data_IF_594346355225
#
_entry.id   IF_594346355225
#
_cell.length_a   1.000
_cell.length_b   1.000
_cell.length_c   1.000
_cell.angle_alpha   90.00
_cell.angle_beta   90.00
_cell.angle_gamma   90.00
#
_symmetry.space_group_name_H-M   'P 1'
#
loop_
_entity.id
_entity.type
_entity.pdbx_description
1 polymer ?
#
# COMPACT_ATOMS: atom_id res chain seq x y z
N UNK A 1 -23.74 45.90 -29.18
CA UNK A 1 -24.27 44.40 -28.82
C UNK A 1 -23.65 43.42 -29.02
N UNK A 2 -22.36 43.39 -29.98
CA UNK A 2 -22.15 41.81 -30.36
C UNK A 2 -21.05 41.66 -29.37
N UNK A 3 -20.41 41.96 -27.80
CA UNK A 3 -19.96 41.18 -26.69
C UNK A 3 -20.34 40.14 -26.32
N UNK A 4 -21.30 40.20 -26.00
CA UNK A 4 -21.96 38.20 -25.36
C UNK A 4 -21.59 37.46 -25.87
N UNK A 5 -21.41 37.55 -27.15
CA UNK A 5 -21.47 36.09 -27.22
C UNK A 5 -20.14 35.51 -27.69
N UNK A 6 -19.14 36.15 -27.98
CA UNK A 6 -17.51 36.03 -27.50
C UNK A 6 -17.37 35.85 -25.96
N UNK A 7 -18.10 36.17 -25.09
CA UNK A 7 -17.78 36.14 -23.56
C UNK A 7 -18.23 34.89 -23.58
N UNK A 8 -19.01 34.44 -23.97
CA UNK A 8 -20.22 32.89 -23.42
C UNK A 8 -19.46 32.07 -24.45
N UNK A 9 -18.51 32.41 -25.28
CA UNK A 9 -17.97 31.37 -26.01
C UNK A 9 -16.66 31.18 -25.48
N UNK A 10 -16.27 31.79 -24.41
CA UNK A 10 -14.76 32.19 -23.64
C UNK A 10 -14.97 31.19 -22.07
N UNK A 11 -15.84 31.70 -22.20
CA UNK A 11 -16.27 30.92 -20.84
C UNK A 11 -16.86 29.61 -21.09
N UNK A 12 -17.25 28.81 -21.97
CA UNK A 12 -17.43 27.41 -22.11
C UNK A 12 -16.22 26.76 -22.26
N UNK A 13 -15.64 27.51 -23.26
CA UNK A 13 -13.80 26.69 -23.35
C UNK A 13 -13.01 26.93 -22.70
N UNK A 14 -13.29 27.73 -21.31
CA UNK A 14 -12.53 27.42 -19.86
C UNK A 14 -13.59 26.48 -19.16
N UNK A 15 -14.78 26.28 -19.00
CA UNK A 15 -15.39 25.35 -18.03
C UNK A 15 -15.01 24.03 -19.03
N UNK A 16 -15.38 23.45 -20.06
CA UNK A 16 -14.35 22.56 -20.71
C UNK A 16 -13.13 22.02 -20.32
N UNK A 17 -12.04 23.13 -20.27
CA UNK A 17 -10.88 23.15 -20.25
C UNK A 17 -10.66 22.60 -18.56
N UNK A 18 -11.51 22.92 -17.60
CA UNK A 18 -11.70 22.58 -16.20
C UNK A 18 -11.86 21.22 -15.91
N UNK A 19 -13.14 20.64 -16.38
CA UNK A 19 -13.45 19.38 -16.35
C UNK A 19 -12.26 18.37 -17.15
N UNK A 20 -11.71 18.45 -18.20
CA UNK A 20 -10.89 17.64 -18.74
C UNK A 20 -9.20 17.69 -17.62
N UNK A 21 -9.41 18.63 -16.63
CA UNK A 21 -8.46 18.79 -15.64
C UNK A 21 -8.50 17.89 -15.08
N UNK A 22 -9.65 17.71 -13.98
CA UNK A 22 -10.37 16.97 -13.11
C UNK A 22 -10.05 14.97 -13.78
N UNK A 23 -10.13 14.95 -14.81
CA UNK A 23 -10.29 13.08 -15.00
C UNK A 23 -8.84 12.85 -15.00
N UNK A 24 -7.81 13.29 -14.68
CA UNK A 24 -6.61 12.46 -15.21
C UNK A 24 -5.61 12.24 -14.05
N UNK A 25 -5.94 12.46 -12.65
CA UNK A 25 -5.75 12.29 -11.61
C UNK A 25 -5.97 10.82 -10.96
N UNK A 26 -7.01 9.97 -11.80
CA UNK A 26 -7.62 8.99 -11.25
C UNK A 26 -6.85 7.84 -11.78
N UNK A 27 -5.88 8.04 -12.69
CA UNK A 27 -4.97 6.99 -13.58
C UNK A 27 -3.95 6.90 -12.87
N UNK A 28 -3.04 7.42 -11.87
CA UNK A 28 -1.59 6.95 -11.68
C UNK A 28 -1.83 5.83 -10.37
N UNK A 29 -2.55 5.60 -9.93
CA UNK A 29 -3.03 4.44 -9.24
C UNK A 29 -3.44 3.14 -9.90
N UNK A 30 -3.78 3.14 -11.51
CA UNK A 30 -3.94 1.50 -11.72
C UNK A 30 -2.72 0.68 -12.43
N UNK A 31 -1.37 1.42 -12.78
CA UNK A 31 -0.47 0.35 -12.83
C UNK A 31 -0.46 -1.12 -11.74
N UNK A 32 -0.66 -0.72 -10.88
CA UNK A 32 -0.38 -1.86 -9.74
C UNK A 32 -1.12 -2.71 -9.57
N UNK A 33 -2.13 -3.15 -10.09
CA UNK A 33 -3.27 -3.57 -10.02
C UNK A 33 -3.36 -4.77 -10.83
N UNK A 34 -2.53 -5.04 -11.57
CA UNK A 34 -2.29 -6.20 -13.13
C UNK A 34 -0.96 -6.87 -12.38
N UNK A 35 -0.74 -6.55 -11.42
CA UNK A 35 0.55 -7.44 -10.55
C UNK A 35 -0.42 -8.23 -9.65
N UNK A 36 -1.52 -8.94 -9.70
CA UNK A 36 -1.99 -9.57 -8.62
C UNK A 36 -1.12 -10.78 -8.82
N UNK A 37 -0.22 -11.20 -7.83
CA UNK A 37 0.56 -12.40 -7.59
C UNK A 37 -0.36 -13.47 -6.56
N UNK A 38 -0.58 -15.02 -6.74
CA UNK A 38 -1.11 -15.40 -6.44
C UNK A 38 -1.38 -15.24 -4.92
N UNK A 39 -1.15 -15.92 -4.06
CA UNK A 39 -1.24 -15.81 -2.54
C UNK A 39 -0.03 -15.18 -2.06
N UNK A 40 1.41 -14.83 -2.66
CA UNK A 40 2.26 -14.40 -2.61
C UNK A 40 1.85 -12.93 -2.97
N UNK A 41 1.41 -11.95 -2.38
CA UNK A 41 1.81 -10.93 -2.49
C UNK A 41 3.08 -9.99 -1.92
N UNK A 42 4.05 -9.44 -2.95
CA UNK A 42 5.10 -9.43 -2.32
C UNK A 42 4.79 -7.10 -2.50
N UNK A 43 5.13 -6.70 -1.45
CA UNK A 43 4.89 -5.18 -1.28
C UNK A 43 6.29 -4.38 -1.56
N UNK A 44 7.07 -3.97 -2.12
CA UNK A 44 8.44 -3.16 -2.03
C UNK A 44 7.95 -1.81 -2.25
N UNK A 45 8.88 -0.75 -1.53
CA UNK A 45 9.04 0.34 -1.05
C UNK A 45 10.35 0.98 -0.99
N UNK A 46 11.04 2.21 -1.44
CA UNK A 46 12.34 2.55 -0.76
C UNK A 46 12.17 3.76 0.30
N UNK A 47 12.57 3.68 1.04
CA UNK A 47 13.03 5.12 2.25
C UNK A 47 14.03 5.62 2.38
N UNK A 48 13.98 6.57 2.45
CA UNK A 48 15.58 7.65 3.07
C UNK A 48 16.02 7.45 4.26
N UNK A 49 15.82 6.08 4.75
CA UNK A 49 16.15 5.79 6.25
C UNK A 49 17.06 4.67 6.13
N UNK A 50 18.28 4.35 7.56
CA UNK A 50 18.38 3.46 7.46
C UNK A 50 17.75 2.09 8.06
N UNK A 51 17.88 0.66 7.16
CA UNK A 51 17.19 -0.74 7.46
C UNK A 51 16.88 -0.59 8.93
N UNK A 52 17.13 -0.19 9.77
CA UNK A 52 16.74 -0.75 11.12
C UNK A 52 15.76 -0.17 11.44
N UNK A 53 15.92 1.40 11.13
CA UNK A 53 14.89 2.48 11.46
C UNK A 53 13.77 2.11 10.65
N UNK A 54 13.61 1.95 9.72
CA UNK A 54 12.72 1.70 8.82
C UNK A 54 11.75 -0.13 9.10
N UNK A 55 12.82 -1.16 9.88
CA UNK A 55 12.20 -2.28 10.61
C UNK A 55 11.39 -1.58 11.55
N UNK A 56 12.00 -0.77 12.56
CA UNK A 56 11.34 -0.52 13.91
C UNK A 56 10.55 0.03 13.33
N UNK A 57 10.06 1.00 12.34
CA UNK A 57 8.35 1.52 11.98
C UNK A 57 7.50 0.38 11.78
N UNK A 58 8.14 -0.38 10.89
CA UNK A 58 7.07 -1.63 10.41
C UNK A 58 6.77 -2.23 11.64
N UNK A 59 7.76 -2.60 12.91
CA UNK A 59 7.57 -3.22 13.73
C UNK A 59 6.08 -2.64 14.61
N UNK A 60 6.28 -1.28 14.45
CA UNK A 60 5.33 -0.52 15.59
C UNK A 60 3.89 -0.03 15.10
N UNK A 61 4.20 -0.25 13.23
CA UNK A 61 2.85 0.03 12.61
C UNK A 61 2.09 -1.46 12.52
N UNK A 62 2.72 -2.85 12.66
CA UNK A 62 1.87 -4.08 13.03
C UNK A 62 1.44 -4.12 14.03
N UNK A 63 2.31 -3.75 15.25
CA UNK A 63 1.79 -3.57 16.62
C UNK A 63 0.51 -2.98 17.01
N UNK A 64 0.39 -1.30 16.20
CA UNK A 64 -0.73 -1.08 16.21
C UNK A 64 -1.86 -1.49 15.33
N UNK A 65 -1.48 -2.03 14.33
CA UNK A 65 -2.82 -2.97 13.91
C UNK A 65 -3.30 -4.45 13.97
N UNK A 66 -2.50 -4.44 15.55
CA UNK A 66 -3.37 -5.75 16.10
C UNK A 66 -2.58 -6.78 15.69
N UNK A 67 -1.30 -6.96 15.41
CA UNK A 67 -0.45 -7.78 15.05
C UNK A 67 0.38 -8.67 16.40
N UNK A 68 0.31 -9.99 15.99
CA UNK A 68 0.95 -10.30 17.23
C UNK A 68 2.60 -10.56 16.15
N UNK A 69 3.92 -9.60 16.64
CA UNK A 69 4.98 -9.78 16.57
C UNK A 69 6.30 -11.07 17.17
N UNK A 70 6.03 -12.10 16.17
CA UNK A 70 6.61 -13.01 16.50
C UNK A 70 8.13 -13.02 16.25
N UNK A 71 8.94 -12.42 15.50
CA UNK A 71 10.36 -12.09 15.71
C UNK A 71 10.38 -11.02 14.60
N UNK A 72 11.59 -9.96 15.38
CA UNK A 72 11.90 -8.93 14.81
C UNK A 72 13.25 -9.00 15.29
N UNK A 73 13.92 -8.05 14.34
CA UNK A 73 15.59 -7.90 14.54
C UNK A 73 15.45 -6.47 13.48
N UNK A 74 17.07 -6.07 12.90
CA UNK A 74 17.26 -4.62 12.53
C UNK A 74 16.67 -5.25 11.05
N UNK A 75 16.71 -6.58 10.63
CA UNK A 75 16.82 -6.34 9.27
C UNK A 75 15.42 -7.04 8.95
N UNK A 76 14.91 -7.69 9.81
CA UNK A 76 13.33 -8.42 9.15
C UNK A 76 12.40 -8.20 10.37
N UNK A 77 11.16 -8.49 9.94
CA UNK A 77 9.95 -8.56 11.27
C UNK A 77 9.15 -9.39 10.66
N UNK A 78 8.59 -10.40 11.08
CA UNK A 78 7.62 -10.98 11.01
C UNK A 78 6.41 -11.44 12.26
N UNK A 79 5.34 -11.17 11.68
CA UNK A 79 4.13 -10.99 12.52
C UNK A 79 2.50 -11.65 12.35
N UNK A 80 2.23 -11.79 12.26
CA UNK A 80 0.99 -13.31 12.52
C UNK A 80 -0.81 -12.37 13.07
N UNK A 81 -1.77 -12.46 12.18
CA UNK A 81 -2.71 -12.08 12.47
C UNK A 81 -3.98 -12.88 12.62
N UNK A 82 -4.80 -13.59 13.34
CA UNK A 82 -5.54 -14.16 12.83
C UNK A 82 -7.22 -13.70 13.36
N UNK A 83 -8.12 -14.40 12.44
CA UNK A 83 -9.69 -13.86 12.13
C UNK A 83 -10.34 -14.87 12.02
N UNK A 84 -11.23 -14.37 13.03
CA UNK A 84 -12.38 -15.67 12.49
C UNK A 84 -13.97 -14.97 11.92
N UNK A 85 -13.66 -14.84 10.52
CA UNK A 85 -14.71 -14.22 9.89
C UNK A 85 -15.94 -15.09 9.73
N UNK A 86 -16.26 -16.55 10.20
CA UNK A 86 -17.41 -17.27 10.75
C UNK A 86 -17.14 -18.64 11.94
N UNK A 87 -17.92 -19.07 11.92
CA UNK A 87 -17.78 -19.90 12.92
C UNK A 87 -17.22 -20.72 12.69
N UNK A 88 -16.24 -21.61 13.14
CA UNK A 88 -15.36 -22.56 13.04
C UNK A 88 -14.64 -22.66 11.68
N UNK A 89 -14.78 -21.32 11.32
CA UNK A 89 -13.98 -20.87 9.78
C UNK A 89 -12.68 -19.92 10.39
N UNK A 90 -11.30 -20.08 10.06
CA UNK A 90 -10.05 -19.18 10.69
C UNK A 90 -9.19 -18.76 9.84
N UNK A 91 -8.40 -17.89 9.90
CA UNK A 91 -7.89 -17.46 9.01
C UNK A 91 -6.86 -17.00 9.80
N UNK A 92 -5.81 -17.18 9.17
CA UNK A 92 -4.06 -16.24 9.72
C UNK A 92 -3.39 -15.88 9.03
N UNK A 93 -2.85 -14.13 8.88
CA UNK A 93 -2.55 -13.68 8.16
C UNK A 93 -1.11 -13.63 8.96
N UNK A 94 -0.06 -13.99 7.71
CA UNK A 94 1.66 -13.94 8.29
C UNK A 94 1.99 -12.99 7.36
N UNK A 95 2.80 -11.89 8.11
CA UNK A 95 3.29 -10.90 7.15
C UNK A 95 4.95 -11.00 7.66
N UNK A 96 5.43 -11.16 6.46
CA UNK A 96 7.15 -10.57 6.76
C UNK A 96 7.93 -9.51 5.66
N UNK A 97 8.11 -9.16 6.75
CA UNK A 97 8.93 -7.42 6.66
C UNK A 97 10.51 -7.94 6.15
N UNK A 98 10.90 -7.60 5.20
CA UNK A 98 12.16 -7.44 5.01
C UNK A 98 13.01 -5.83 5.13
N UNK A 99 13.80 -5.30 5.72
CA UNK A 99 14.86 -4.29 5.50
C UNK A 99 16.22 -4.64 4.88
N UNK A 100 16.24 -3.89 3.82
CA UNK A 100 17.89 -4.36 3.63
C UNK A 100 18.47 -2.78 2.97
N UNK A 101 18.96 -2.45 3.25
CA UNK A 101 20.00 -1.33 2.38
C UNK A 101 20.46 -0.96 1.39
N UNK A 102 19.91 0.12 1.08
CA UNK A 102 20.16 0.46 -0.34
C UNK A 102 20.61 2.10 -0.62
N UNK A 103 22.20 1.66 -1.23
CA UNK A 103 23.10 3.29 -0.92
C UNK A 103 23.69 3.08 0.24
N UNK A 104 24.07 4.51 0.84
CA UNK A 104 24.71 4.84 2.01
C UNK A 104 23.77 5.07 3.11
N UNK A 105 22.16 5.63 2.61
CA UNK A 105 21.62 6.12 3.24
C UNK A 105 20.14 5.93 3.48
N UNK A 106 20.15 5.11 2.30
CA UNK A 106 18.35 4.40 2.44
C UNK A 106 18.13 2.83 2.86
N UNK A 107 16.75 2.44 2.53
CA UNK A 107 16.90 1.16 2.92
C UNK A 107 15.56 0.76 1.61
N UNK A 108 15.80 -0.47 0.68
CA UNK A 108 14.43 -1.02 0.30
C UNK A 108 13.79 -1.79 1.09
N UNK A 109 12.22 -1.65 1.75
CA UNK A 109 11.43 -2.38 2.25
C UNK A 109 10.71 -3.46 1.23
N UNK A 110 10.51 -4.52 2.18
CA UNK A 110 9.84 -5.79 1.47
C UNK A 110 8.81 -6.25 2.02
N UNK A 111 7.71 -6.50 1.68
CA UNK A 111 6.60 -6.95 2.75
C UNK A 111 5.95 -8.36 2.38
N UNK A 112 6.09 -8.99 2.68
CA UNK A 112 5.29 -10.18 1.98
C UNK A 112 3.50 -10.67 2.66
N UNK A 113 2.70 -11.57 2.35
CA UNK A 113 1.68 -11.85 3.57
C UNK A 113 1.41 -12.99 2.92
N UNK A 114 1.31 -13.67 3.68
CA UNK A 114 0.55 -15.22 3.21
C UNK A 114 -0.91 -15.50 3.83
N UNK A 115 -1.65 -15.57 3.34
CA UNK A 115 -2.99 -16.03 4.41
C UNK A 115 -3.56 -17.65 3.98
N UNK A 116 -3.56 -18.15 5.24
CA UNK A 116 -4.15 -19.43 5.79
C UNK A 116 -5.52 -19.45 6.18
N UNK A 117 -5.98 -20.00 5.23
CA UNK A 117 -7.50 -20.77 6.15
C UNK A 117 -7.95 -22.05 6.40
N UNK A 118 -8.19 -21.74 7.43
CA UNK A 118 -8.84 -23.58 7.89
C UNK A 118 -9.88 -23.17 8.42
N UNK A 119 -10.77 -24.84 8.67
CA UNK A 119 -11.44 -24.98 8.94
C UNK A 119 -11.49 -25.98 10.09
N UNK A 120 -12.21 -25.55 10.96
CA UNK A 120 -12.17 -26.74 12.60
C UNK A 120 -13.27 -27.74 12.33
N UNK A 121 -13.15 -28.93 11.86
CA UNK A 121 -14.02 -30.18 12.02
C UNK A 121 -14.02 -30.86 13.74
#
# INVERSE_FOLDING_TARGET
MRAPSLLRLTATVLAICVLAACGRNAREDAPFMGESFDADETYSRTYALPPAQVCSAARLALLGQGYAVGKANDDAVEATKNFQPEDEVHTQLSVRVSCVPRGSDGSLLFVSALLDRYVLR
#
